data_IF_435583374978
#
_entry.id   IF_435583374978
#
_cell.length_a   1.000
_cell.length_b   1.000
_cell.length_c   1.000
_cell.angle_alpha   90.00
_cell.angle_beta   90.00
_cell.angle_gamma   90.00
#
_symmetry.space_group_name_H-M   'P 1'
#
loop_
_entity.id
_entity.type
_entity.pdbx_description
1 polymer ?
#
# COMPACT_ATOMS: atom_id res chain seq x y z
N UNK A 1 -11.10 23.85 -4.99
CA UNK A 1 -11.80 22.87 -5.70
C UNK A 1 -12.73 21.68 -5.30
N UNK A 2 -13.61 20.98 -5.62
CA UNK A 2 -14.25 19.49 -5.13
C UNK A 2 -13.76 18.56 -5.80
N UNK A 3 -13.31 17.27 -4.76
CA UNK A 3 -12.92 16.41 -5.64
C UNK A 3 -13.76 15.77 -6.54
N UNK A 4 -13.25 14.83 -7.46
CA UNK A 4 -14.09 14.16 -8.46
C UNK A 4 -15.00 13.17 -7.64
N UNK A 5 -16.83 12.83 -7.71
CA UNK A 5 -17.21 12.12 -7.16
C UNK A 5 -17.08 10.79 -7.55
N UNK A 6 -17.02 9.17 -5.88
CA UNK A 6 -16.50 8.34 -6.41
C UNK A 6 -17.03 7.15 -5.45
N UNK A 7 -17.23 5.77 -5.25
CA UNK A 7 -17.51 5.21 -4.49
C UNK A 7 -16.24 4.67 -3.64
N UNK A 8 -16.26 4.29 -2.54
CA UNK A 8 -15.26 3.92 -1.70
C UNK A 8 -15.48 2.32 -1.38
N UNK A 9 -14.25 1.45 -1.11
CA UNK A 9 -14.80 0.31 -0.76
C UNK A 9 -13.19 0.12 -0.17
N UNK A 10 -13.17 -0.97 1.51
CA UNK A 10 -12.18 -1.29 2.19
C UNK A 10 -12.50 -2.78 2.43
N UNK A 11 -12.30 -3.40 1.24
CA UNK A 11 -11.95 -5.08 1.38
C UNK A 11 -11.14 -5.58 2.64
N UNK A 12 -11.46 -6.53 3.19
CA UNK A 12 -10.37 -7.20 4.19
C UNK A 12 -9.44 -8.53 4.00
N UNK A 13 -10.23 -8.93 2.80
CA UNK A 13 -9.11 -9.93 2.15
C UNK A 13 -8.34 -9.38 0.82
N UNK A 14 -7.47 -10.19 0.56
CA UNK A 14 -6.74 -9.86 -0.64
C UNK A 14 -8.16 -10.19 -2.12
N UNK A 15 -8.61 -11.65 -1.88
CA UNK A 15 -9.48 -12.10 -2.86
C UNK A 15 -10.95 -11.45 -3.22
N UNK A 16 -11.21 -10.56 -1.97
CA UNK A 16 -12.58 -9.12 -2.31
C UNK A 16 -12.00 -8.13 -2.64
N UNK A 17 -10.49 -7.94 -2.62
CA UNK A 17 -9.97 -7.11 -3.44
C UNK A 17 -10.01 -7.47 -4.54
N UNK A 18 -9.47 -8.43 -5.03
CA UNK A 18 -9.52 -9.12 -6.69
C UNK A 18 -11.01 -9.18 -7.38
N UNK A 19 -11.63 -9.29 -6.60
CA UNK A 19 -13.15 -9.45 -7.43
C UNK A 19 -13.43 -7.90 -7.75
N UNK A 20 -12.94 -6.94 -6.72
CA UNK A 20 -13.52 -5.61 -7.27
C UNK A 20 -12.75 -4.93 -8.18
N UNK A 21 -11.67 -5.32 -8.04
CA UNK A 21 -10.80 -4.73 -9.33
C UNK A 21 -10.89 -5.35 -10.82
N UNK A 22 -11.10 -6.66 -10.65
CA UNK A 22 -11.96 -7.14 -11.84
C UNK A 22 -12.97 -7.27 -12.38
N UNK A 23 -14.19 -7.13 -11.32
CA UNK A 23 -15.73 -6.11 -12.01
C UNK A 23 -15.82 -4.62 -12.54
N UNK A 24 -14.40 -3.97 -12.23
CA UNK A 24 -14.82 -2.39 -12.41
C UNK A 24 -12.62 -2.15 -13.01
N UNK A 25 -12.79 -2.17 -14.55
CA UNK A 25 -11.90 -1.47 -14.64
C UNK A 25 -11.36 -0.36 -14.36
N UNK A 26 -11.86 0.47 -14.06
CA UNK A 26 -11.61 1.78 -13.61
C UNK A 26 -11.48 2.11 -12.21
N UNK A 27 -11.60 1.18 -11.44
CA UNK A 27 -10.99 1.15 -10.06
C UNK A 27 -9.81 1.31 -9.75
N UNK A 28 -9.24 1.98 -8.85
CA UNK A 28 -8.01 1.87 -8.83
C UNK A 28 -7.75 1.90 -7.23
N UNK A 29 -6.36 1.11 -6.72
CA UNK A 29 -6.22 1.18 -5.55
C UNK A 29 -5.53 2.30 -4.64
N UNK A 30 -5.83 2.53 -3.15
CA UNK A 30 -4.85 3.50 -2.56
C UNK A 30 -4.65 2.60 -1.50
N UNK A 31 -3.59 3.36 -0.96
CA UNK A 31 -3.03 2.95 0.49
C UNK A 31 -2.43 3.88 1.17
N UNK A 32 -3.72 4.47 2.36
CA UNK A 32 -3.19 5.88 2.78
C UNK A 32 -3.82 7.42 1.97
N UNK A 33 -3.84 6.98 0.61
CA UNK A 33 -4.51 8.13 0.15
C UNK A 33 -3.55 9.18 -0.10
N UNK A 34 -2.41 9.25 0.25
CA UNK A 34 -2.35 10.52 0.41
C UNK A 34 -1.30 11.00 -1.41
N UNK A 35 -0.87 10.37 -2.07
CA UNK A 35 -0.59 10.57 -3.86
C UNK A 35 -2.06 11.15 -4.47
N UNK A 36 -3.14 10.15 -4.26
CA UNK A 36 -4.09 9.80 -5.68
C UNK A 36 -5.04 11.13 -4.88
N UNK A 37 -5.37 11.57 -3.46
CA UNK A 37 -6.32 12.10 -3.39
C UNK A 37 -6.43 13.87 -3.89
N UNK A 38 -5.03 14.24 -3.55
CA UNK A 38 -4.95 15.69 -4.33
C UNK A 38 -5.06 15.57 -5.82
N UNK A 39 -4.43 14.19 -6.56
CA UNK A 39 -4.95 14.55 -7.85
C UNK A 39 -6.50 14.18 -8.42
N UNK A 40 -6.89 13.38 -7.31
CA UNK A 40 -8.73 13.32 -8.03
C UNK A 40 -9.31 15.09 -7.04
N UNK A 41 -8.83 15.54 -6.55
CA UNK A 41 -8.91 17.33 -6.32
C UNK A 41 -8.84 17.85 -7.33
N UNK A 42 -7.60 17.78 -7.99
CA UNK A 42 -7.42 18.55 -9.57
C UNK A 42 -7.81 18.04 -10.61
N UNK A 43 -9.14 16.68 -10.51
CA UNK A 43 -9.42 16.21 -11.46
C UNK A 43 -8.39 15.31 -12.66
N UNK A 44 -7.51 15.21 -11.75
CA UNK A 44 -6.43 14.35 -13.08
C UNK A 44 -6.64 13.29 -13.36
N UNK A 45 -7.18 12.44 -12.05
CA UNK A 45 -7.52 11.16 -12.20
C UNK A 45 -9.16 10.63 -11.87
N UNK A 46 -9.62 9.89 -12.59
CA UNK A 46 -11.23 9.97 -12.85
C UNK A 46 -11.83 8.42 -12.29
N UNK A 47 -11.42 7.84 -11.27
CA UNK A 47 -11.76 6.11 -11.09
C UNK A 47 -13.46 6.27 -10.65
N UNK A 48 -14.15 5.22 -11.02
CA UNK A 48 -15.01 5.26 -10.79
C UNK A 48 -15.35 4.21 -9.58
N UNK A 49 -13.99 4.03 -8.80
CA UNK A 49 -14.23 2.79 -7.66
C UNK A 49 -12.83 3.21 -6.71
N UNK A 50 -12.61 3.49 -5.73
CA UNK A 50 -11.48 3.62 -4.93
C UNK A 50 -11.81 2.28 -3.92
N UNK A 51 -10.29 1.68 -4.31
CA UNK A 51 -10.41 0.38 -3.34
C UNK A 51 -9.26 0.63 -2.08
N UNK A 52 -9.07 0.43 -0.86
CA UNK A 52 -8.45 0.85 0.04
C UNK A 52 -8.12 -0.48 0.41
N UNK A 53 -7.00 -0.71 0.54
CA UNK A 53 -6.01 -1.62 1.29
C UNK A 53 -5.23 -1.80 2.62
N UNK A 54 -5.41 -0.47 3.08
CA UNK A 54 -5.16 -0.41 4.16
C UNK A 54 -5.71 -1.07 5.27
N UNK A 55 -6.48 -1.91 5.36
CA UNK A 55 -7.05 -2.64 6.09
C UNK A 55 -6.85 -4.58 5.86
N UNK A 56 -6.34 -4.31 5.24
CA UNK A 56 -6.42 -6.47 4.75
C UNK A 56 -5.04 -6.21 5.88
N UNK A 57 -5.18 -7.65 6.86
CA UNK A 57 -3.81 -8.02 7.46
C UNK A 57 -2.76 -8.61 7.22
N UNK A 58 -3.57 -9.38 5.56
CA UNK A 58 -2.08 -10.08 4.99
C UNK A 58 -1.40 -9.31 4.54
N UNK A 59 -1.48 -8.40 4.13
CA UNK A 59 -0.75 -7.49 3.76
C UNK A 59 0.37 -6.38 4.59
N UNK A 60 -0.44 -6.29 5.71
CA UNK A 60 0.45 -6.07 7.00
C UNK A 60 1.58 -7.27 7.55
N UNK A 61 1.93 -8.39 7.43
CA UNK A 61 2.95 -9.33 7.56
C UNK A 61 3.89 -8.62 6.88
N UNK A 62 5.47 -9.17 7.74
CA UNK A 62 6.89 -9.44 7.95
C UNK A 62 7.27 -10.15 8.33
N UNK A 63 7.20 -11.88 7.19
CA UNK A 63 7.83 -12.89 7.61
C UNK A 63 8.57 -13.71 6.81
N UNK A 64 9.52 -14.69 7.72
CA UNK A 64 10.35 -15.43 7.33
C UNK A 64 10.08 -16.35 6.78
N UNK A 65 10.18 -16.80 5.75
CA UNK A 65 9.75 -18.64 4.97
C UNK A 65 10.80 -18.83 3.88
N UNK A 66 11.41 -20.28 4.38
CA UNK A 66 11.94 -21.38 3.42
C UNK A 66 12.32 -20.66 2.80
N UNK A 67 13.41 -19.95 2.94
CA UNK A 67 14.76 -19.23 2.45
C UNK A 67 14.62 -17.93 2.11
N UNK A 68 13.24 -16.59 2.36
CA UNK A 68 13.22 -15.67 1.65
C UNK A 68 12.37 -14.80 2.92
N UNK A 69 12.19 -13.29 2.60
CA UNK A 69 11.21 -12.61 3.51
C UNK A 69 10.15 -11.94 2.53
N UNK A 70 9.07 -12.40 3.28
CA UNK A 70 7.94 -11.98 2.89
C UNK A 70 7.70 -10.17 3.43
N UNK A 71 7.50 -9.58 2.59
CA UNK A 71 7.13 -8.04 3.19
C UNK A 71 5.83 -7.58 2.75
N UNK A 72 4.84 -7.61 3.38
CA UNK A 72 3.61 -7.45 3.02
C UNK A 72 3.52 -5.93 2.18
N UNK A 73 2.56 -5.49 1.42
CA UNK A 73 2.76 -4.21 0.60
C UNK A 73 2.20 -3.06 1.82
N UNK A 74 1.69 -3.49 2.39
CA UNK A 74 1.31 -2.30 3.59
C UNK A 74 1.97 -2.55 4.77
N UNK A 75 3.18 -2.89 4.70
CA UNK A 75 4.25 -2.65 6.14
C UNK A 75 4.58 -1.48 6.09
N UNK A 76 4.21 -0.58 6.93
CA UNK A 76 5.35 0.36 6.62
C UNK A 76 6.72 0.40 6.88
N UNK A 77 7.32 1.66 6.50
CA UNK A 77 9.06 1.37 6.11
C UNK A 77 9.36 1.89 7.60
N UNK A 78 9.28 2.65 8.72
CA UNK A 78 9.55 2.43 9.90
C UNK A 78 9.54 1.13 10.60
N UNK A 79 8.35 0.69 9.94
CA UNK A 79 8.25 -0.94 11.25
C UNK A 79 9.49 -1.91 10.41
N UNK A 80 9.51 -1.90 9.09
CA UNK A 80 10.61 -2.71 8.09
C UNK A 80 11.87 -2.20 8.30
N UNK A 81 12.10 -0.99 8.70
CA UNK A 81 13.69 -0.33 9.41
C UNK A 81 13.83 -1.29 10.53
N UNK A 82 12.95 -1.10 11.69
CA UNK A 82 13.57 -1.90 12.97
C UNK A 82 13.02 -3.04 12.91
N UNK A 83 12.58 -3.93 11.64
CA UNK A 83 12.65 -5.17 11.63
C UNK A 83 13.85 -6.18 11.96
N UNK A 84 14.08 -6.97 13.13
CA UNK A 84 15.68 -8.08 13.08
C UNK A 84 15.62 -8.59 11.72
N UNK A 85 14.32 -8.75 10.99
CA UNK A 85 14.76 -9.63 9.79
C UNK A 85 15.29 -9.24 8.87
N UNK A 86 14.92 -7.59 8.84
CA UNK A 86 15.29 -6.84 7.72
C UNK A 86 16.88 -6.29 7.66
N UNK A 87 16.87 -6.20 8.90
CA UNK A 87 18.43 -5.70 9.26
C UNK A 87 19.54 -6.80 9.27
N UNK A 88 19.43 -8.15 9.43
CA UNK A 88 19.99 -8.98 9.59
C UNK A 88 20.20 -9.49 8.42
N UNK A 89 19.29 -9.48 7.39
CA UNK A 89 18.97 -10.33 6.41
C UNK A 89 19.13 -9.81 4.82
N UNK A 90 18.94 -8.42 4.99
CA UNK A 90 18.55 -7.18 3.86
C UNK A 90 19.28 -6.22 4.51
N UNK A 91 20.70 -5.78 4.57
CA UNK A 91 20.88 -4.80 4.88
C UNK A 91 20.77 -3.39 4.40
N UNK A 92 21.35 -4.01 3.02
CA UNK A 92 21.21 -2.80 2.03
C UNK A 92 19.47 -2.10 1.99
N UNK A 93 18.75 -3.01 2.08
CA UNK A 93 17.40 -2.29 2.18
C UNK A 93 17.19 -1.62 3.36
N UNK A 94 17.72 -2.21 4.57
CA UNK A 94 17.50 -1.06 5.70
C UNK A 94 17.91 -0.16 5.38
N UNK A 95 19.57 0.39 4.92
CA UNK A 95 20.00 1.22 4.61
C UNK A 95 19.85 2.25 3.31
N UNK A 96 18.50 1.71 2.56
CA UNK A 96 17.66 2.64 1.75
C UNK A 96 16.72 3.07 2.49
N UNK A 97 15.80 2.45 3.28
CA UNK A 97 14.36 3.02 3.99
C UNK A 97 15.03 4.19 4.91
N UNK A 98 16.65 3.72 5.35
CA UNK A 98 16.92 4.89 6.70
C UNK A 98 16.93 6.08 5.72
N UNK A 99 18.12 6.10 4.24
CA UNK A 99 18.30 7.26 3.64
C UNK A 99 17.25 7.81 2.85
N UNK A 100 15.66 7.48 2.93
CA UNK A 100 14.64 7.76 2.26
C UNK A 100 13.99 8.38 3.62
N UNK A 101 14.52 7.86 4.64
CA UNK A 101 13.21 8.91 5.71
C UNK A 101 14.13 9.98 6.14
N UNK A 102 15.51 10.14 5.84
CA UNK A 102 16.23 11.15 5.83
C UNK A 102 15.57 12.37 5.02
N UNK A 103 15.61 12.27 4.16
CA UNK A 103 15.22 13.09 2.95
C UNK A 103 13.57 13.21 2.95
N UNK A 104 12.34 12.70 3.94
CA UNK A 104 11.34 13.16 4.10
C UNK A 104 10.73 14.61 4.54
#
# INVERSE_FOLDING_TARGET
MKPVQFEYQRPKTVDDTCRLLAADTNARIIAGGQSLIPMLSMRLSRPSLLVDIAHIPELARLDETSGHIEIGAMVRQALALKSPLVVRHLPLLAKALQIGRAHV
#
